data_IF_175120157376
#
_entry.id   IF_175120157376
#
_cell.length_a   1.000
_cell.length_b   1.000
_cell.length_c   1.000
_cell.angle_alpha   90.00
_cell.angle_beta   90.00
_cell.angle_gamma   90.00
#
_symmetry.space_group_name_H-M   'P 1'
#
loop_
_entity.id
_entity.type
_entity.pdbx_description
1 polymer ?
#
# COMPACT_ATOMS: atom_id res chain seq x y z
N UNK A 1 1.35 -35.33 25.56
CA UNK A 1 2.31 -34.56 24.89
C UNK A 1 2.60 -33.02 25.20
N UNK A 2 3.44 -33.05 26.04
CA UNK A 2 4.03 -31.64 26.34
C UNK A 2 4.55 -30.27 25.38
N UNK A 3 4.30 -29.44 24.43
CA UNK A 3 4.66 -28.89 23.47
C UNK A 3 5.82 -28.12 24.05
N UNK A 4 6.85 -28.04 23.63
CA UNK A 4 7.55 -27.50 24.78
C UNK A 4 7.61 -26.09 24.22
N UNK A 5 7.71 -25.24 25.46
CA UNK A 5 7.43 -23.62 25.67
C UNK A 5 8.35 -23.10 24.40
N UNK A 6 9.45 -23.37 24.29
CA UNK A 6 10.27 -23.15 23.10
C UNK A 6 9.39 -22.81 21.49
N UNK A 7 8.56 -23.80 21.64
CA UNK A 7 7.65 -23.45 20.15
C UNK A 7 6.51 -22.62 20.23
N UNK A 8 6.21 -22.36 21.76
CA UNK A 8 5.34 -21.19 21.65
C UNK A 8 5.57 -20.14 21.42
N UNK A 9 6.54 -20.06 22.27
CA UNK A 9 7.23 -18.86 22.27
C UNK A 9 7.77 -18.02 20.51
N UNK A 10 8.39 -19.29 19.84
CA UNK A 10 8.30 -18.84 18.19
C UNK A 10 7.54 -18.79 17.55
N UNK A 11 5.74 -19.31 18.03
CA UNK A 11 5.03 -18.85 17.58
C UNK A 11 4.37 -17.87 17.62
N UNK A 12 4.38 -17.17 18.81
CA UNK A 12 3.86 -15.80 19.37
C UNK A 12 4.97 -14.70 18.63
N UNK A 13 6.11 -14.91 18.17
CA UNK A 13 7.01 -13.83 17.76
C UNK A 13 7.54 -13.23 18.40
N UNK A 14 7.87 -13.73 19.78
CA UNK A 14 8.70 -13.43 20.99
C UNK A 14 10.04 -13.69 21.18
N UNK A 15 10.60 -14.06 19.80
CA UNK A 15 11.93 -14.26 19.94
C UNK A 15 12.90 -13.25 19.73
N UNK A 16 14.09 -13.10 20.75
CA UNK A 16 14.62 -12.13 20.84
C UNK A 16 15.77 -11.92 19.44
N UNK A 17 15.05 -12.30 17.94
CA UNK A 17 15.80 -11.72 17.31
C UNK A 17 15.41 -10.51 16.63
N UNK A 18 16.01 -9.50 17.27
CA UNK A 18 15.69 -7.88 16.53
C UNK A 18 15.47 -8.24 15.02
N UNK A 19 14.30 -7.63 14.49
CA UNK A 19 13.85 -8.07 13.05
C UNK A 19 15.24 -7.13 12.35
N UNK A 20 15.33 -7.85 11.75
CA UNK A 20 17.22 -7.71 10.79
C UNK A 20 17.20 -6.09 11.06
N UNK A 21 18.14 -6.18 11.59
CA UNK A 21 18.74 -4.34 11.90
C UNK A 21 19.98 -4.44 11.05
N UNK A 22 19.69 -4.26 9.21
CA UNK A 22 20.14 -3.87 8.06
C UNK A 22 20.94 -2.11 8.23
N UNK A 23 21.54 -2.60 9.72
CA UNK A 23 22.77 -1.10 9.49
C UNK A 23 23.19 -0.99 8.01
N UNK A 24 22.97 0.29 7.70
CA UNK A 24 23.40 0.74 6.48
C UNK A 24 24.61 0.32 6.21
N UNK A 25 25.31 -0.24 4.78
CA UNK A 25 26.76 -1.30 4.73
C UNK A 25 27.99 -0.23 5.41
N UNK A 26 28.78 -0.58 6.53
CA UNK A 26 29.85 0.01 7.33
C UNK A 26 30.68 0.76 6.19
N UNK A 27 30.27 2.30 6.10
CA UNK A 27 31.14 3.09 4.83
C UNK A 27 30.08 3.24 3.49
N UNK A 28 28.82 3.81 3.64
CA UNK A 28 28.13 3.88 3.02
C UNK A 28 27.84 5.47 3.28
N UNK A 29 28.86 6.25 1.85
CA UNK A 29 28.34 7.81 1.77
C UNK A 29 27.55 7.63 1.13
N UNK A 30 26.23 8.53 0.66
CA UNK A 30 25.46 8.44 -0.66
C UNK A 30 26.64 9.83 -1.60
N UNK A 31 27.41 10.86 -0.93
CA UNK A 31 28.40 11.38 -1.64
C UNK A 31 29.68 11.15 -2.63
N UNK A 32 29.65 9.43 -2.31
CA UNK A 32 30.86 8.90 -2.55
C UNK A 32 30.58 8.22 -3.83
N UNK A 33 29.39 7.84 -4.20
CA UNK A 33 28.71 7.49 -5.33
C UNK A 33 29.26 7.67 -6.56
N UNK A 34 29.34 7.06 -8.04
CA UNK A 34 29.94 7.02 -8.93
C UNK A 34 28.74 8.29 -9.60
N UNK A 35 29.06 7.99 -10.99
CA UNK A 35 28.33 9.14 -11.88
C UNK A 35 26.57 7.95 -11.58
N UNK A 36 25.34 8.93 -12.00
CA UNK A 36 24.33 8.33 -11.78
C UNK A 36 23.88 8.42 -13.42
N UNK A 37 24.19 7.45 -13.39
CA UNK A 37 23.11 6.18 -14.42
C UNK A 37 21.94 6.27 -14.22
N UNK A 38 20.75 6.83 -15.32
CA UNK A 38 19.70 7.23 -15.06
C UNK A 38 18.94 5.48 -16.23
N UNK A 39 18.15 4.29 -15.50
CA UNK A 39 17.89 3.77 -16.85
C UNK A 39 16.49 3.64 -16.89
N UNK A 40 15.65 4.61 -16.26
CA UNK A 40 14.44 4.80 -16.21
C UNK A 40 13.28 5.36 -15.45
N UNK A 41 12.90 6.25 -16.10
CA UNK A 41 11.77 7.23 -15.35
C UNK A 41 10.38 7.43 -15.78
N UNK A 42 9.40 7.22 -14.69
CA UNK A 42 7.49 7.42 -15.17
C UNK A 42 7.40 7.86 -13.92
N UNK A 43 5.65 8.92 -14.42
CA UNK A 43 4.87 9.28 -13.25
C UNK A 43 4.11 8.39 -12.26
N UNK A 44 3.95 7.82 -11.75
CA UNK A 44 3.15 6.96 -10.81
C UNK A 44 2.24 7.56 -10.15
N UNK A 45 1.08 7.58 -10.88
CA UNK A 45 -0.29 7.77 -10.04
C UNK A 45 -0.55 7.28 -8.70
N UNK A 46 -0.31 7.69 -7.81
CA UNK A 46 -0.58 7.53 -5.94
C UNK A 46 -2.12 7.99 -6.17
N UNK A 47 -2.82 6.54 -6.35
CA UNK A 47 -4.24 6.55 -6.39
C UNK A 47 -4.21 5.34 -5.09
N UNK A 48 -4.92 6.32 -3.68
CA UNK A 48 -5.25 4.99 -2.99
C UNK A 48 -7.19 4.55 -3.69
N UNK A 49 -6.42 3.34 -3.64
CA UNK A 49 -7.88 2.40 -4.23
C UNK A 49 -8.81 2.61 -3.13
N UNK A 50 -9.80 3.60 -3.86
CA UNK A 50 -10.90 3.69 -2.87
C UNK A 50 -11.40 2.70 -3.64
N UNK A 51 -11.84 1.67 -3.01
CA UNK A 51 -12.58 0.78 -3.45
C UNK A 51 -14.19 0.76 -4.19
N UNK A 52 -14.19 0.76 -5.71
CA UNK A 52 -15.43 1.39 -5.78
C UNK A 52 -16.74 1.01 -5.25
N UNK A 53 -17.27 1.46 -4.39
CA UNK A 53 -18.38 0.92 -3.19
C UNK A 53 -19.51 0.70 -4.59
N UNK A 54 -20.03 -1.08 -4.62
CA UNK A 54 -20.39 -1.29 -5.42
C UNK A 54 -22.32 -0.64 -5.62
N UNK A 55 -22.23 -0.14 -6.95
CA UNK A 55 -23.11 1.11 -7.18
C UNK A 55 -24.70 0.54 -6.56
N UNK A 56 -25.03 -0.91 -6.68
CA UNK A 56 -26.33 -1.01 -5.88
C UNK A 56 -26.47 -0.83 -4.57
N UNK A 57 -25.45 -0.73 -3.75
CA UNK A 57 -24.95 -0.61 -2.68
C UNK A 57 -24.91 1.01 -1.99
N UNK A 58 -24.56 2.28 -2.66
CA UNK A 58 -24.76 3.41 -2.82
C UNK A 58 -26.26 3.94 -3.18
N UNK A 59 -26.89 3.41 -3.89
CA UNK A 59 -28.45 3.52 -4.07
C UNK A 59 -29.07 3.41 -2.85
N UNK A 60 -28.94 2.32 -2.16
CA UNK A 60 -30.06 1.57 -1.45
C UNK A 60 -29.58 2.54 0.15
N UNK A 61 -28.52 3.13 0.09
CA UNK A 61 -27.66 4.00 0.74
C UNK A 61 -28.54 5.25 0.74
N UNK A 62 -28.04 5.86 -0.12
CA UNK A 62 -28.51 7.02 -0.57
C UNK A 62 -30.39 7.48 -0.58
N UNK A 63 -31.07 6.17 -0.31
CA UNK A 63 -32.86 5.87 -0.31
C UNK A 63 -32.66 6.13 1.17
N UNK A 64 -32.19 5.37 1.77
CA UNK A 64 -32.27 5.19 3.28
C UNK A 64 -31.77 6.69 3.82
N UNK A 65 -30.60 7.61 3.22
CA UNK A 65 -30.34 8.78 4.28
C UNK A 65 -31.80 9.67 3.77
N UNK A 66 -32.26 9.43 2.48
CA UNK A 66 -32.95 10.37 2.12
C UNK A 66 -34.90 10.40 3.21
N UNK A 67 -34.67 9.15 3.67
CA UNK A 67 -36.34 8.54 4.50
C UNK A 67 -36.29 9.00 5.36
N UNK A 68 -34.68 9.04 6.61
CA UNK A 68 -34.35 9.19 7.85
C UNK A 68 -34.31 10.70 7.70
N UNK A 69 -33.59 11.70 6.55
CA UNK A 69 -34.21 13.14 6.34
C UNK A 69 -35.24 13.55 6.70
N UNK A 70 -36.38 12.98 5.77
CA UNK A 70 -37.53 13.29 5.73
C UNK A 70 -38.30 13.06 7.20
N UNK A 71 -38.11 11.90 7.58
CA UNK A 71 -38.61 11.68 8.97
C UNK A 71 -38.03 12.61 10.14
N UNK A 72 -36.87 13.12 10.00
CA UNK A 72 -36.26 14.11 10.99
C UNK A 72 -36.74 15.58 10.73
N UNK A 73 -37.25 16.03 9.40
CA UNK A 73 -38.01 16.92 9.01
C UNK A 73 -39.19 17.19 9.79
N UNK A 74 -40.44 15.85 9.70
CA UNK A 74 -41.41 15.88 10.31
C UNK A 74 -41.27 16.05 11.59
N UNK A 75 -40.45 15.41 12.36
CA UNK A 75 -40.25 15.61 14.04
C UNK A 75 -40.06 17.30 13.90
N UNK A 76 -39.34 18.21 13.54
CA UNK A 76 -39.74 19.59 13.48
C UNK A 76 -37.69 19.18 14.27
N UNK A 77 -37.14 18.46 14.62
CA UNK A 77 -35.86 18.54 15.26
C UNK A 77 -35.13 19.06 14.27
N UNK A 78 -35.02 20.00 14.04
CA UNK A 78 -33.93 20.87 13.31
C UNK A 78 -32.50 21.22 13.77
N UNK A 79 -32.39 20.95 14.98
CA UNK A 79 -30.66 20.33 15.59
C UNK A 79 -30.29 18.79 14.71
N UNK A 80 -30.87 18.42 14.87
CA UNK A 80 -30.62 16.67 14.64
C UNK A 80 -30.41 16.52 13.22
N UNK A 81 -30.68 17.77 12.43
CA UNK A 81 -31.02 17.97 10.67
C UNK A 81 -29.38 18.61 10.79
N UNK A 82 -28.89 19.39 11.27
CA UNK A 82 -27.75 20.20 11.57
C UNK A 82 -26.36 19.07 11.63
N UNK A 83 -26.40 18.20 12.23
CA UNK A 83 -25.70 17.21 12.93
C UNK A 83 -25.30 16.18 11.62
N UNK A 84 -26.27 15.80 11.28
CA UNK A 84 -26.87 14.81 10.35
C UNK A 84 -25.71 15.44 8.88
N UNK A 85 -26.39 16.81 8.57
CA UNK A 85 -25.73 17.31 7.74
C UNK A 85 -24.56 17.47 7.70
N UNK A 86 -23.34 18.04 9.22
CA UNK A 86 -22.10 18.37 8.93
C UNK A 86 -21.53 16.94 9.10
N UNK A 87 -22.08 15.67 9.40
CA UNK A 87 -21.12 14.59 9.11
C UNK A 87 -21.06 13.89 7.76
N UNK A 88 -22.42 14.51 6.77
CA UNK A 88 -22.61 13.82 5.40
C UNK A 88 -21.54 14.86 4.94
N UNK A 89 -20.79 16.51 5.04
CA UNK A 89 -20.63 17.02 4.59
C UNK A 89 -19.20 16.77 4.75
N UNK A 90 -18.76 16.19 6.19
CA UNK A 90 -17.45 15.84 6.20
C UNK A 90 -17.00 14.38 5.64
N UNK A 91 -18.18 13.42 5.70
CA UNK A 91 -17.29 12.45 4.61
C UNK A 91 -17.27 12.97 3.39
N UNK A 92 -18.05 13.55 2.83
CA UNK A 92 -18.27 14.48 1.51
C UNK A 92 -16.06 14.66 1.00
N UNK A 93 -16.32 15.99 2.18
CA UNK A 93 -14.64 16.63 2.11
C UNK A 93 -13.76 15.20 1.81
N UNK A 94 -13.64 14.12 3.13
CA UNK A 94 -12.45 12.95 2.90
C UNK A 94 -12.28 12.49 1.81
N UNK A 95 -13.32 12.61 0.68
CA UNK A 95 -13.18 11.61 -0.51
C UNK A 95 -12.42 13.05 -1.40
N UNK A 96 -12.82 14.00 -1.15
CA UNK A 96 -12.06 14.98 -2.26
C UNK A 96 -10.12 14.95 -1.94
N UNK A 97 -9.59 14.13 -1.83
CA UNK A 97 -8.13 14.11 -1.66
C UNK A 97 -7.65 14.07 -3.30
N UNK A 98 -6.78 15.08 -3.27
CA UNK A 98 -6.09 15.16 -4.75
C UNK A 98 -5.60 14.32 -4.83
N UNK A 99 -5.34 13.71 -6.40
CA UNK A 99 -4.71 12.65 -6.83
C UNK A 99 -3.17 13.33 -7.18
N UNK A 100 -2.08 12.61 -6.35
CA UNK A 100 -1.11 13.17 -6.61
C UNK A 100 0.04 12.24 -7.63
N UNK A 101 0.73 13.06 -8.45
CA UNK A 101 1.78 12.19 -9.22
C UNK A 101 3.18 12.38 -8.65
N UNK A 102 3.66 11.42 -8.71
CA UNK A 102 4.91 11.16 -7.71
C UNK A 102 5.95 10.96 -8.75
N UNK A 103 6.49 11.48 -9.46
CA UNK A 103 8.03 11.24 -10.16
C UNK A 103 8.89 9.97 -9.69
N UNK A 104 8.71 9.25 -10.49
CA UNK A 104 10.37 7.72 -10.32
C UNK A 104 11.10 7.46 -11.31
N UNK A 105 12.09 7.39 -10.50
CA UNK A 105 13.32 7.13 -11.83
C UNK A 105 14.03 6.10 -10.74
N UNK A 106 14.45 5.20 -11.45
CA UNK A 106 15.14 4.04 -11.08
C UNK A 106 16.85 4.11 -11.79
N UNK A 107 17.72 4.06 -11.44
CA UNK A 107 19.31 4.58 -11.32
C UNK A 107 20.29 3.58 -10.85
N UNK A 108 21.23 3.41 -11.20
CA UNK A 108 22.72 3.00 -10.57
C UNK A 108 22.15 3.02 -8.95
N UNK A 109 22.11 3.86 -8.02
CA UNK A 109 22.08 3.98 -6.93
C UNK A 109 21.24 3.52 -5.96
N UNK A 110 19.97 3.15 -7.02
CA UNK A 110 18.46 2.98 -6.50
C UNK A 110 17.30 3.40 -7.24
N UNK A 111 16.27 3.25 -6.29
CA UNK A 111 15.08 3.76 -6.46
C UNK A 111 14.57 5.38 -5.77
N UNK A 112 14.38 6.42 -7.06
CA UNK A 112 13.88 7.90 -6.62
C UNK A 112 12.03 8.02 -6.82
N UNK A 113 12.04 8.06 -5.28
CA UNK A 113 10.54 8.45 -5.62
C UNK A 113 9.70 9.56 -4.75
N UNK A 114 9.64 10.57 -5.59
CA UNK A 114 9.70 12.24 -5.36
C UNK A 114 10.51 12.46 -5.02
N UNK A 115 10.56 13.22 -3.60
CA UNK A 115 11.70 13.85 -3.30
C UNK A 115 12.68 12.64 -2.14
N UNK A 116 11.98 11.24 -2.22
CA UNK A 116 13.27 10.08 -1.54
C UNK A 116 13.67 9.57 -2.06
N UNK A 117 15.33 9.16 -1.62
CA UNK A 117 16.44 8.27 -2.36
C UNK A 117 15.77 6.62 -1.82
N UNK A 118 15.63 5.51 -2.23
CA UNK A 118 15.77 4.64 -2.05
C UNK A 118 16.93 3.76 -2.27
N UNK A 119 17.77 3.56 -1.57
CA UNK A 119 18.79 2.77 -2.14
C UNK A 119 19.04 1.12 -2.00
N UNK A 120 19.54 0.66 -3.33
CA UNK A 120 19.77 -0.76 -3.64
C UNK A 120 19.42 -1.81 -2.44
N UNK A 121 20.27 -1.34 -1.04
CA UNK A 121 20.39 -2.13 -0.29
C UNK A 121 19.38 -1.94 1.25
N UNK A 122 18.47 -1.15 0.24
CA UNK A 122 16.92 -1.12 1.67
C UNK A 122 16.17 -1.32 0.77
N UNK A 123 16.27 -2.33 -0.52
CA UNK A 123 14.74 -2.87 -0.94
C UNK A 123 15.55 -4.74 -1.57
N UNK A 124 14.48 -4.93 -1.29
CA UNK A 124 14.32 -6.58 -1.07
C UNK A 124 14.54 -7.81 -2.22
N UNK A 125 13.07 -7.32 -2.96
CA UNK A 125 12.33 -8.13 -4.11
C UNK A 125 11.23 -7.36 -4.48
N UNK A 126 11.09 -7.69 -5.76
CA UNK A 126 9.93 -7.16 -6.84
C UNK A 126 9.06 -7.60 -7.18
N UNK A 127 7.41 -7.44 -7.31
CA UNK A 127 6.20 -8.51 -8.06
C UNK A 127 5.93 -7.33 -8.93
N UNK A 128 4.94 -7.76 -9.71
CA UNK A 128 3.80 -7.23 -10.24
C UNK A 128 2.25 -7.86 -9.71
N UNK A 129 1.68 -7.08 -9.49
CA UNK A 129 0.32 -7.43 -9.26
C UNK A 129 -0.95 -6.64 -9.89
N UNK A 130 -1.84 -7.94 -10.52
CA UNK A 130 -2.93 -7.01 -11.39
C UNK A 130 -3.65 -6.31 -9.61
N UNK A 131 -4.07 -5.39 -9.73
CA UNK A 131 -5.33 -4.68 -8.78
C UNK A 131 -6.38 -4.05 -9.69
N UNK A 132 -7.47 -4.77 -9.74
CA UNK A 132 -8.84 -4.47 -10.74
C UNK A 132 -8.21 -4.53 -12.11
N UNK A 133 -8.46 -3.28 -12.80
CA UNK A 133 -7.99 -3.01 -14.49
C UNK A 133 -6.35 -2.61 -14.87
N UNK A 134 -5.90 -2.66 -13.54
CA UNK A 134 -4.49 -2.01 -13.94
C UNK A 134 -3.57 -3.03 -13.30
N UNK A 135 -2.16 -3.07 -13.67
CA UNK A 135 -1.30 -3.88 -13.09
C UNK A 135 -0.30 -2.37 -12.29
N UNK A 136 0.28 -3.07 -11.14
CA UNK A 136 1.04 -2.42 -10.33
C UNK A 136 2.31 -3.17 -9.61
N UNK A 137 3.34 -2.26 -9.42
CA UNK A 137 5.06 -2.59 -9.21
C UNK A 137 4.63 -2.29 -7.73
N UNK A 138 5.11 -4.05 -7.34
CA UNK A 138 5.26 -3.75 -5.74
C UNK A 138 6.43 -4.22 -5.40
N UNK A 139 7.12 -3.28 -4.51
CA UNK A 139 8.80 -3.27 -3.86
C UNK A 139 8.86 -3.42 -2.55
N UNK A 140 9.11 -4.68 -1.91
CA UNK A 140 9.20 -4.84 -0.32
C UNK A 140 10.81 -4.22 0.11
N UNK A 141 10.61 -3.47 0.76
CA UNK A 141 11.68 -2.51 1.90
C UNK A 141 12.05 -3.41 3.00
N UNK A 142 13.45 -3.60 3.64
CA UNK A 142 13.83 -4.23 4.61
C UNK A 142 13.79 -2.69 5.94
N UNK A 143 13.87 -1.67 5.53
CA UNK A 143 13.31 -0.67 5.96
C UNK A 143 12.08 -0.25 7.04
N UNK A 144 11.94 0.04 7.84
CA UNK A 144 10.72 0.42 8.61
C UNK A 144 9.56 0.85 8.06
N UNK A 145 9.47 1.80 7.16
CA UNK A 145 8.18 2.78 6.68
C UNK A 145 8.91 3.01 5.43
N UNK A 146 7.95 3.03 4.19
CA UNK A 146 7.23 2.14 4.61
C UNK A 146 7.89 0.98 3.90
N UNK A 147 7.25 -0.06 4.60
CA UNK A 147 7.45 -1.52 4.30
C UNK A 147 7.83 -2.23 2.91
N UNK A 148 6.89 -1.43 2.15
CA UNK A 148 6.03 -2.07 0.60
C UNK A 148 6.50 -0.25 -0.03
N UNK A 149 6.94 -0.52 -1.43
CA UNK A 149 6.62 0.67 -1.98
C UNK A 149 5.65 0.27 -3.59
N UNK A 150 5.04 1.12 -3.68
CA UNK A 150 3.81 0.60 -5.13
C UNK A 150 3.53 1.74 -5.60
N UNK A 151 3.98 1.28 -6.93
CA UNK A 151 4.13 1.97 -8.15
C UNK A 151 3.23 1.78 -9.00
N UNK A 152 2.80 2.49 -9.55
CA UNK A 152 2.07 2.49 -10.95
C UNK A 152 3.16 2.67 -11.85
N UNK A 153 2.26 2.20 -13.52
CA UNK A 153 3.26 2.23 -14.25
C UNK A 153 2.51 1.82 -15.90
N UNK A 154 2.75 2.61 -16.72
CA UNK A 154 2.15 2.11 -17.86
C UNK A 154 2.67 0.60 -18.63
N UNK A 155 2.15 0.33 -19.21
CA UNK A 155 2.02 -1.59 -19.40
C UNK A 155 3.22 -1.52 -20.36
N UNK A 156 3.22 -0.77 -21.47
CA UNK A 156 4.21 -0.37 -22.37
C UNK A 156 5.91 -0.34 -21.70
N UNK A 157 6.18 0.22 -20.57
CA UNK A 157 7.37 0.21 -19.73
C UNK A 157 7.54 -0.94 -18.80
N UNK A 158 6.87 -2.03 -19.12
CA UNK A 158 6.77 -3.15 -18.10
C UNK A 158 8.13 -4.18 -18.13
N UNK A 159 8.29 -4.38 -19.54
CA UNK A 159 9.67 -4.72 -19.35
C UNK A 159 10.92 -4.12 -19.34
N UNK A 160 10.95 -2.49 -19.83
CA UNK A 160 12.34 -2.05 -19.54
C UNK A 160 12.47 -2.11 -17.83
N UNK A 161 11.44 -1.82 -17.41
CA UNK A 161 11.18 -1.92 -15.53
C UNK A 161 11.90 -3.14 -14.84
N UNK A 162 11.10 -4.43 -15.71
CA UNK A 162 11.72 -5.36 -14.99
C UNK A 162 13.37 -5.37 -15.25
N UNK A 163 13.25 -5.41 -16.67
CA UNK A 163 15.08 -5.67 -17.44
C UNK A 163 15.87 -4.54 -16.42
N UNK A 164 15.57 -3.50 -15.89
CA UNK A 164 16.58 -2.78 -14.81
C UNK A 164 16.66 -3.20 -13.39
N UNK A 165 14.92 -3.63 -13.30
CA UNK A 165 15.12 -4.13 -11.78
C UNK A 165 16.12 -5.49 -11.28
N UNK A 166 15.53 -6.63 -12.05
CA UNK A 166 16.24 -7.90 -12.36
C UNK A 166 18.05 -7.86 -12.17
N UNK A 167 18.50 -6.81 -12.36
CA UNK A 167 20.10 -6.53 -12.37
C UNK A 167 19.90 -6.13 -10.96
N UNK A 168 19.07 -6.40 -10.38
CA UNK A 168 19.86 -5.10 -8.82
C UNK A 168 19.15 -5.92 -8.07
N UNK A 169 17.87 -6.50 -7.85
CA UNK A 169 17.12 -7.04 -6.91
C UNK A 169 15.97 -8.32 -7.33
N UNK A 170 15.86 -9.01 -6.77
CA UNK A 170 15.03 -10.73 -6.99
C UNK A 170 13.46 -10.23 -7.41
N UNK A 171 13.42 -10.85 -8.75
CA UNK A 171 12.15 -10.95 -8.80
C UNK A 171 11.23 -12.46 -8.78
N UNK A 172 10.39 -12.13 -7.81
CA UNK A 172 9.02 -12.61 -7.42
C UNK A 172 7.61 -12.56 -8.13
N UNK A 173 7.59 -13.81 -8.43
CA UNK A 173 6.48 -14.39 -9.17
C UNK A 173 5.38 -14.34 -8.33
N UNK A 174 5.23 -14.36 -7.01
CA UNK A 174 4.14 -14.59 -5.72
C UNK A 174 4.59 -13.55 -4.82
N UNK A 175 3.33 -12.87 -5.01
CA UNK A 175 3.39 -11.94 -3.55
C UNK A 175 3.30 -12.98 -2.50
N UNK A 176 4.55 -12.41 -1.39
CA UNK A 176 4.66 -13.06 -0.10
C UNK A 176 3.34 -12.95 0.58
N UNK A 177 2.72 -13.68 0.77
CA UNK A 177 1.65 -13.75 1.71
C UNK A 177 2.19 -13.03 3.07
N UNK A 178 1.94 -11.80 3.57
CA UNK A 178 2.21 -10.92 5.08
C UNK A 178 1.33 -11.88 6.11
N UNK A 179 1.90 -11.80 6.76
CA UNK A 179 1.36 -12.10 8.45
C UNK A 179 -0.20 -11.67 8.65
N UNK A 180 -0.70 -10.35 7.95
CA UNK A 180 -1.93 -10.13 8.07
C UNK A 180 -2.80 -10.77 7.20
N UNK A 181 -2.28 -10.97 5.82
CA UNK A 181 -2.95 -12.01 4.64
C UNK A 181 -3.43 -13.30 5.37
N UNK A 182 -2.25 -14.02 6.13
CA UNK A 182 -2.67 -15.25 6.77
C UNK A 182 -3.94 -14.98 7.89
N UNK A 183 -3.72 -13.77 8.27
CA UNK A 183 -5.03 -14.05 9.20
C UNK A 183 -6.19 -13.85 9.07
N UNK A 184 -6.45 -12.61 7.72
CA UNK A 184 -7.62 -12.27 6.63
C UNK A 184 -7.91 -13.76 6.25
N UNK A 185 -6.66 -14.31 5.56
CA UNK A 185 -7.84 -15.62 5.13
C UNK A 185 -8.03 -16.79 5.99
N UNK A 186 -7.40 -16.48 7.49
CA UNK A 186 -8.01 -17.08 8.42
C UNK A 186 -9.54 -17.21 9.24
N UNK A 187 -9.75 -15.73 9.10
CA UNK A 187 -11.08 -15.18 9.34
C UNK A 187 -11.92 -15.53 8.04
N UNK A 188 -11.65 -15.18 7.06
CA UNK A 188 -12.76 -15.42 5.78
C UNK A 188 -13.15 -16.82 5.85
N UNK A 189 -12.17 -18.02 5.75
CA UNK A 189 -12.06 -19.02 5.59
C UNK A 189 -13.34 -19.65 6.91
N UNK A 190 -13.65 -18.93 7.98
CA UNK A 190 -14.05 -19.45 9.47
C UNK A 190 -15.69 -18.18 9.38
N UNK A 191 -15.49 -17.63 8.55
CA UNK A 191 -16.92 -16.84 8.33
C UNK A 191 -17.36 -16.84 6.96
N UNK A 192 -17.30 -17.34 6.21
CA UNK A 192 -17.61 -18.29 4.85
C UNK A 192 -18.42 -16.70 4.02
N UNK A 193 -17.46 -15.62 3.95
CA UNK A 193 -18.04 -14.33 3.59
C UNK A 193 -17.08 -13.62 2.21
#
# INVERSE_FOLDING_TARGET
>A
MQIPYSKILNFFGMSNQKPSDTKRPDGFDPQTLGPKEKYIEWDSVVKAEIKEMNKRFSRTVIIIAVVIALLLVVMQEFGLIFVVASLIFFLISLNRLPEHTVHVEVSSHGIKYGDSMYYWYELKQFFFKKVAEAEILIVDTYTYLPGRLFFSFILEDRTKIKEALDKHINFLSIEPLSFLDKFFENVKSKFNI
#
